data_IF_325277676834
#
_entry.id   IF_325277676834
#
_cell.length_a   1.000
_cell.length_b   1.000
_cell.length_c   1.000
_cell.angle_alpha   90.00
_cell.angle_beta   90.00
_cell.angle_gamma   90.00
#
_symmetry.space_group_name_H-M   'P 1'
#
loop_
_entity.id
_entity.type
_entity.pdbx_description
1 polymer ?
#
# COMPACT_ATOMS: atom_id res chain seq x y z
N UNK A 1 -44.66 31.89 -10.23
CA UNK A 1 -43.82 31.79 -10.21
C UNK A 1 -43.48 30.29 -10.58
N UNK A 2 -42.45 30.44 -10.77
CA UNK A 2 -41.74 29.16 -11.14
C UNK A 2 -40.74 29.19 -10.54
N UNK A 3 -40.56 28.21 -9.64
CA UNK A 3 -39.51 27.38 -8.92
C UNK A 3 -38.89 27.37 -9.97
N UNK A 4 -37.52 27.91 -9.84
CA UNK A 4 -36.28 26.92 -10.55
C UNK A 4 -35.94 26.66 -9.72
N UNK A 5 -35.49 25.04 -9.99
CA UNK A 5 -35.08 23.96 -9.38
C UNK A 5 -33.47 23.92 -10.00
N UNK A 6 -32.77 24.51 -9.61
CA UNK A 6 -31.91 24.37 -10.38
C UNK A 6 -31.19 23.22 -9.54
N UNK A 7 -30.61 22.43 -9.86
CA UNK A 7 -30.33 21.10 -9.71
C UNK A 7 -28.75 21.44 -9.55
N UNK A 8 -27.62 21.80 -8.69
CA UNK A 8 -27.10 22.13 -8.96
C UNK A 8 -26.51 20.00 -8.95
N UNK A 9 -25.78 19.61 -9.92
CA UNK A 9 -25.23 18.61 -9.70
C UNK A 9 -23.74 18.65 -9.32
N UNK A 10 -23.65 18.40 -8.52
CA UNK A 10 -21.87 18.28 -8.14
C UNK A 10 -21.77 17.16 -8.59
N UNK A 11 -20.88 17.22 -9.09
CA UNK A 11 -20.24 16.15 -9.64
C UNK A 11 -18.86 16.40 -9.24
N UNK A 12 -18.88 15.20 -8.41
CA UNK A 12 -17.42 15.29 -7.39
C UNK A 12 -16.52 14.23 -8.33
N UNK A 13 -16.29 15.03 -9.28
CA UNK A 13 -15.02 14.46 -9.60
C UNK A 13 -13.87 14.16 -9.10
N UNK A 14 -14.11 12.43 -8.47
CA UNK A 14 -13.06 12.10 -7.72
C UNK A 14 -11.82 12.13 -8.81
N UNK A 15 -10.87 12.39 -8.06
CA UNK A 15 -9.40 12.72 -9.09
C UNK A 15 -9.00 12.00 -9.03
N UNK A 16 -9.34 11.34 -10.49
CA UNK A 16 -8.57 10.36 -11.48
C UNK A 16 -6.54 10.29 -11.28
N UNK A 17 -6.66 10.09 -10.13
CA UNK A 17 -5.08 9.66 -10.30
C UNK A 17 -4.81 8.64 -10.33
N UNK A 18 -4.12 8.82 -11.79
CA UNK A 18 -3.29 7.72 -12.64
C UNK A 18 -2.30 7.71 -11.73
N UNK A 19 -2.15 7.58 -10.40
CA UNK A 19 -1.09 7.13 -9.49
C UNK A 19 -0.72 5.80 -9.81
N UNK A 20 0.72 5.95 -9.87
CA UNK A 20 1.31 4.40 -10.20
C UNK A 20 0.23 3.90 -8.49
N UNK A 21 0.67 2.71 -9.29
CA UNK A 21 -0.47 1.20 -8.24
C UNK A 21 0.71 1.61 -6.91
N UNK A 22 0.12 1.67 -5.59
CA UNK A 22 0.31 1.63 -4.52
C UNK A 22 1.06 0.13 -4.02
N UNK A 23 2.23 0.39 -3.25
CA UNK A 23 2.17 -1.22 -2.19
C UNK A 23 1.92 -0.73 -0.71
N UNK A 24 1.29 -1.66 0.57
CA UNK A 24 1.09 -1.76 1.38
C UNK A 24 1.70 -2.57 2.11
N UNK A 25 1.97 -2.85 3.31
CA UNK A 25 1.88 -3.89 4.56
C UNK A 25 1.72 -3.84 5.70
N UNK A 26 1.11 -4.51 6.24
CA UNK A 26 0.69 -4.62 7.79
C UNK A 26 1.46 -4.93 8.82
N UNK A 27 2.48 -4.73 9.20
CA UNK A 27 3.18 -5.35 9.75
C UNK A 27 2.09 -6.06 11.55
N UNK A 28 3.16 -7.40 11.67
CA UNK A 28 2.67 -8.03 13.01
C UNK A 28 2.96 -7.26 13.86
N UNK A 29 4.27 -6.67 13.81
CA UNK A 29 4.72 -5.93 15.46
C UNK A 29 5.12 -4.27 14.60
N UNK A 30 4.32 -3.70 15.27
CA UNK A 30 3.87 -2.14 14.89
C UNK A 30 5.12 -1.60 15.28
N UNK A 31 6.13 -1.94 16.34
CA UNK A 31 7.20 -1.64 17.22
C UNK A 31 8.07 -1.46 16.25
N UNK A 32 8.60 -2.84 14.93
CA UNK A 32 9.33 -2.66 14.20
C UNK A 32 9.16 -1.64 12.85
N UNK A 33 8.35 -0.92 12.96
CA UNK A 33 8.11 0.10 11.90
C UNK A 33 9.57 0.86 11.91
N UNK A 34 9.58 1.56 10.66
CA UNK A 34 11.12 2.42 10.78
C UNK A 34 10.17 3.62 11.31
N UNK A 35 10.79 4.66 12.10
CA UNK A 35 10.16 5.81 12.20
C UNK A 35 10.50 7.05 10.68
N UNK A 36 11.70 6.58 10.12
CA UNK A 36 12.05 7.19 8.94
C UNK A 36 11.48 6.30 7.55
N UNK A 37 11.61 7.18 6.20
CA UNK A 37 11.33 6.93 5.29
C UNK A 37 12.35 5.68 5.24
N UNK A 38 12.39 4.72 4.51
CA UNK A 38 12.65 3.40 3.90
C UNK A 38 13.25 2.98 2.59
N UNK A 39 14.03 3.19 1.68
CA UNK A 39 13.62 2.82 0.26
C UNK A 39 14.46 0.94 0.16
N UNK A 40 13.50 0.21 -0.56
CA UNK A 40 13.56 -0.90 -0.37
C UNK A 40 13.25 -1.14 -2.00
N UNK A 41 14.08 -1.66 -3.13
CA UNK A 41 14.12 -1.95 -4.20
C UNK A 41 13.38 -0.76 -4.79
N UNK A 42 13.71 0.30 -4.71
CA UNK A 42 13.52 1.44 -4.77
C UNK A 42 12.28 2.55 -4.31
N UNK A 43 11.40 1.64 -3.75
CA UNK A 43 10.19 1.85 -3.25
C UNK A 43 10.60 2.81 -2.23
N UNK A 44 9.68 4.02 -1.73
CA UNK A 44 9.81 4.73 -0.55
C UNK A 44 8.89 4.21 0.45
N UNK A 45 9.31 3.57 1.19
CA UNK A 45 8.24 3.42 2.71
C UNK A 45 8.02 3.82 3.48
N UNK A 46 7.07 3.98 3.96
CA UNK A 46 6.33 5.10 5.02
C UNK A 46 5.46 3.87 6.08
N UNK A 47 5.94 4.48 7.26
CA UNK A 47 4.48 3.37 8.05
C UNK A 47 4.39 4.54 9.01
N UNK A 48 2.88 4.40 9.16
CA UNK A 48 2.23 4.72 10.41
C UNK A 48 1.67 3.72 10.95
N UNK A 49 2.35 3.90 12.54
CA UNK A 49 1.50 2.55 13.20
C UNK A 49 2.28 1.52 12.24
N UNK A 50 1.57 -0.01 12.54
CA UNK A 50 1.85 -0.77 11.70
C UNK A 50 1.13 -1.08 10.42
N UNK A 51 0.85 0.18 9.96
CA UNK A 51 1.18 0.17 8.12
C UNK A 51 1.70 0.69 7.61
N UNK A 52 2.54 0.06 7.04
CA UNK A 52 3.21 1.00 6.07
C UNK A 52 3.15 0.71 4.19
N UNK A 53 2.64 1.76 3.76
CA UNK A 53 3.03 1.87 2.23
C UNK A 53 3.73 2.73 1.33
N UNK A 54 3.86 2.54 0.61
CA UNK A 54 5.14 3.00 -0.86
C UNK A 54 4.30 2.84 -2.06
N UNK A 55 5.38 3.71 -2.85
CA UNK A 55 4.54 3.79 -4.02
C UNK A 55 6.01 3.90 -5.18
N UNK A 56 5.97 3.26 -6.62
CA UNK A 56 7.51 2.81 -7.31
C UNK A 56 7.84 1.86 -7.15
N UNK A 57 9.37 1.91 -7.25
CA UNK A 57 10.11 0.44 -7.59
C UNK A 57 10.34 -0.10 -8.11
N UNK A 58 10.93 -1.02 -8.35
CA UNK A 58 11.58 -1.88 -9.10
C UNK A 58 10.15 -3.18 -9.28
N UNK A 59 10.08 -3.41 -10.44
CA UNK A 59 8.63 -4.46 -10.42
C UNK A 59 9.45 -5.65 -10.59
N UNK A 60 9.06 -7.13 -9.51
CA UNK A 60 9.52 -7.76 -9.57
C UNK A 60 8.30 -9.10 -8.99
N UNK A 61 8.41 -10.04 -8.81
CA UNK A 61 7.41 -10.87 -8.33
C UNK A 61 6.81 -10.33 -6.84
N UNK A 62 5.54 -10.46 -7.03
CA UNK A 62 5.20 -10.14 -5.57
C UNK A 62 5.26 -10.59 -4.29
N UNK A 63 5.81 -12.23 -4.60
CA UNK A 63 6.10 -12.54 -3.37
C UNK A 63 8.04 -12.20 -3.13
N UNK A 64 8.45 -12.00 -3.89
CA UNK A 64 9.50 -11.25 -3.40
C UNK A 64 9.52 -10.14 -3.06
N UNK A 65 9.11 -9.20 -3.54
CA UNK A 65 8.55 -7.93 -2.92
C UNK A 65 8.35 -7.84 -1.36
N UNK A 66 7.39 -9.13 -0.85
CA UNK A 66 6.94 -9.67 0.13
C UNK A 66 7.81 -9.61 1.16
N UNK A 67 8.90 -11.08 0.64
CA UNK A 67 10.32 -11.64 1.45
C UNK A 67 11.05 -10.06 1.63
N UNK A 68 11.36 -9.22 1.07
CA UNK A 68 11.81 -8.47 1.30
C UNK A 68 11.89 -6.80 1.98
N UNK A 69 10.83 -6.99 2.10
CA UNK A 69 9.88 -5.96 3.10
C UNK A 69 10.03 -6.73 4.46
N UNK A 70 9.55 -7.79 4.44
CA UNK A 70 9.20 -8.84 6.14
C UNK A 70 11.54 -9.03 6.33
N UNK A 71 11.89 -8.41 5.21
CA UNK A 71 13.55 -8.85 5.76
C UNK A 71 13.93 -7.80 6.23
N UNK A 72 13.25 -6.53 6.27
CA UNK A 72 13.70 -5.43 6.98
C UNK A 72 12.62 -5.12 8.13
N UNK A 73 11.37 -5.14 7.90
CA UNK A 73 10.53 -5.01 9.13
C UNK A 73 9.47 -5.48 9.92
N UNK A 74 9.92 -7.06 9.50
CA UNK A 74 9.75 -7.97 10.46
C UNK A 74 8.22 -8.91 9.82
N UNK A 75 7.97 -9.67 10.17
CA UNK A 75 6.66 -10.36 10.01
C UNK A 75 5.44 -9.23 9.02
N UNK A 76 4.62 -9.93 8.30
CA UNK A 76 3.59 -8.85 7.90
C UNK A 76 2.38 -9.87 7.73
N UNK A 77 1.28 -8.90 8.29
CA UNK A 77 -0.42 -9.99 8.19
C UNK A 77 -1.06 -9.66 6.82
N UNK A 78 -0.58 -8.41 6.52
CA UNK A 78 -1.37 -8.70 5.24
C UNK A 78 0.37 -8.11 4.04
N UNK A 79 -0.04 -7.91 2.69
CA UNK A 79 0.86 -7.23 1.97
C UNK A 79 -0.30 -7.18 0.58
N UNK A 80 0.06 -6.01 0.20
CA UNK A 80 -0.47 -5.14 -0.89
C UNK A 80 0.82 -5.40 -2.27
N UNK A 81 0.68 -5.80 -3.39
CA UNK A 81 1.90 -5.09 -4.38
C UNK A 81 1.48 -4.55 -5.43
N UNK A 82 2.06 -3.11 -5.58
CA UNK A 82 1.55 -2.23 -6.86
C UNK A 82 -0.53 -2.84 -6.96
N UNK A 83 -1.60 -2.29 -6.23
CA UNK A 83 -2.50 -2.80 -5.96
C UNK A 83 -3.43 -4.47 -5.76
N UNK A 84 -2.14 -5.31 -6.37
CA UNK A 84 -2.36 -6.51 -5.74
C UNK A 84 -2.59 -7.34 -4.61
N UNK A 85 -3.56 -7.27 -4.33
CA UNK A 85 -3.02 -8.11 -2.63
C UNK A 85 -3.29 -9.32 -2.65
N UNK A 86 -1.86 -10.00 -1.98
CA UNK A 86 -1.53 -11.04 -1.76
C UNK A 86 -2.38 -12.01 -0.83
N UNK A 87 -2.84 -13.39 -1.11
CA UNK A 87 -3.95 -14.05 -0.56
C UNK A 87 -2.92 -14.82 1.21
N UNK A 88 -3.87 -15.28 1.87
CA UNK A 88 -3.50 -15.55 2.95
C UNK A 88 -2.20 -16.50 2.82
N UNK A 89 -2.18 -17.52 1.78
CA UNK A 89 -1.55 -18.14 1.94
C UNK A 89 0.03 -17.86 0.87
N UNK A 90 -0.32 -16.84 0.26
CA UNK A 90 1.08 -16.08 -0.19
C UNK A 90 1.95 -15.33 1.13
N UNK A 91 0.68 -14.45 2.04
CA UNK A 91 1.26 -13.85 2.95
C UNK A 91 2.25 -14.94 3.66
N UNK A 92 1.47 -16.20 4.14
CA UNK A 92 2.21 -16.95 5.23
C UNK A 92 3.33 -17.26 4.71
N UNK A 93 3.68 -17.27 3.13
CA UNK A 93 4.87 -18.15 2.47
C UNK A 93 5.77 -17.26 2.43
N UNK A 94 5.32 -15.85 2.30
CA UNK A 94 6.46 -14.73 2.72
C UNK A 94 7.22 -14.57 3.94
N UNK A 95 6.56 -14.94 4.77
CA UNK A 95 6.80 -15.21 6.46
C UNK A 95 7.33 -15.95 6.67
N UNK A 96 7.95 -16.92 5.91
CA UNK A 96 8.41 -18.15 6.30
C UNK A 96 9.74 -18.00 6.13
#
# INVERSE_FOLDING_TARGET
MRALLIAATLLVAAPAFADAPVSSAVLADASKAPAARTIIDGAAWRCEGATCSASGGANQPAARACRRVVARFGAVTAFTYKGVELTADQVAACNA
#
